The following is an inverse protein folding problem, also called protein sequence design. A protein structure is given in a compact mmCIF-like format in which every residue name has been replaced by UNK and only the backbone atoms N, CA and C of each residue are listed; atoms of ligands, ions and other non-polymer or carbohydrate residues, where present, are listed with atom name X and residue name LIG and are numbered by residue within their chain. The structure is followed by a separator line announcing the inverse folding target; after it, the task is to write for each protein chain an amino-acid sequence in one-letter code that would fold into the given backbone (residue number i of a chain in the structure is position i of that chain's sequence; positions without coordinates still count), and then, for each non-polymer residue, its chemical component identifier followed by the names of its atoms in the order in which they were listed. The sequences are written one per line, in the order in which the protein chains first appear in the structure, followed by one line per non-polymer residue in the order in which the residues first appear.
data_IF_998305955452
#
_entry.id   IF_998305955452
#
_cell.length_a   1.000
_cell.length_b   1.000
_cell.length_c   1.000
_cell.angle_alpha   90.00
_cell.angle_beta   90.00
_cell.angle_gamma   90.00
#
_symmetry.space_group_name_H-M   'P 1'
#
loop_
_entity.id
_entity.type
_entity.pdbx_description
1 polymer ?
#
# COMPACT_ATOMS: atom_id res chain seq x y z
N UNK A 1 29.68 44.34 -45.30
CA UNK A 1 29.72 43.65 -43.57
C UNK A 1 28.18 43.87 -44.15
N UNK A 2 28.14 42.24 -43.47
CA UNK A 2 26.98 41.79 -43.29
C UNK A 2 26.56 41.17 -41.87
N UNK A 3 25.13 41.88 -41.45
CA UNK A 3 25.25 41.19 -39.81
C UNK A 3 24.17 40.09 -39.77
N UNK A 4 24.82 38.92 -39.37
CA UNK A 4 24.14 37.72 -39.15
C UNK A 4 22.88 38.23 -37.90
N UNK A 5 21.63 38.45 -37.89
CA UNK A 5 20.84 38.31 -36.88
C UNK A 5 20.36 36.59 -36.76
N UNK A 6 21.22 36.50 -35.54
CA UNK A 6 20.64 35.40 -34.74
C UNK A 6 19.96 35.23 -34.03
N UNK A 7 18.52 34.39 -34.30
CA UNK A 7 17.46 34.36 -33.59
C UNK A 7 17.14 33.65 -32.62
N UNK A 8 17.41 33.61 -31.63
CA UNK A 8 17.50 32.72 -30.27
C UNK A 8 16.12 32.32 -30.09
N UNK A 9 15.59 31.40 -30.23
CA UNK A 9 14.27 30.56 -30.12
C UNK A 9 14.79 29.84 -28.68
N UNK A 10 14.09 30.51 -28.08
CA UNK A 10 13.47 30.34 -26.88
C UNK A 10 12.60 29.26 -26.59
N UNK A 11 12.67 28.07 -26.83
CA UNK A 11 12.18 27.14 -26.63
C UNK A 11 11.37 26.84 -25.27
N UNK A 12 9.58 27.31 -24.61
CA UNK A 12 9.21 27.64 -23.78
C UNK A 12 9.02 26.00 -23.46
N UNK A 13 9.42 25.38 -22.79
CA UNK A 13 9.00 23.86 -22.42
C UNK A 13 8.05 23.98 -21.44
N UNK A 14 7.02 24.59 -21.69
CA UNK A 14 6.16 23.65 -20.89
C UNK A 14 6.05 22.47 -20.21
N UNK A 15 5.57 22.15 -18.46
CA UNK A 15 5.70 21.25 -18.23
C UNK A 15 4.69 20.28 -18.92
N UNK A 16 5.09 19.20 -19.58
CA UNK A 16 3.98 18.13 -19.53
C UNK A 16 3.24 17.99 -18.73
N UNK A 17 2.04 18.42 -17.84
CA UNK A 17 1.49 17.89 -17.48
C UNK A 17 0.31 16.97 -18.24
N UNK A 18 0.90 15.35 -17.26
CA UNK A 18 -0.48 14.52 -18.24
C UNK A 18 -1.47 15.57 -17.81
N UNK A 19 -2.27 15.37 -19.34
CA UNK A 19 -3.46 16.22 -19.43
C UNK A 19 -4.46 16.01 -18.75
N UNK A 20 -5.39 15.05 -18.00
CA UNK A 20 -6.30 14.42 -17.53
C UNK A 20 -5.52 14.86 -15.53
N UNK A 21 -4.61 14.64 -15.49
CA UNK A 21 -4.61 15.19 -13.45
C UNK A 21 -4.75 16.50 -13.06
N UNK A 22 -5.33 17.31 -14.45
CA UNK A 22 -6.06 18.81 -13.71
C UNK A 22 -7.44 19.11 -14.55
N UNK A 23 -7.96 17.84 -14.59
CA UNK A 23 -9.45 18.32 -15.16
C UNK A 23 -10.68 18.42 -14.19
N UNK A 24 -10.97 19.91 -14.43
CA UNK A 24 -12.38 19.83 -13.41
C UNK A 24 -13.42 18.81 -13.97
N UNK A 25 -13.63 18.61 -12.81
CA UNK A 25 -14.83 17.27 -12.16
C UNK A 25 -16.25 18.13 -12.52
N UNK A 26 -16.72 17.90 -13.60
CA UNK A 26 -18.49 18.26 -13.35
C UNK A 26 -19.00 18.04 -11.90
N UNK A 27 -20.11 18.95 -11.50
CA UNK A 27 -20.80 18.49 -10.95
C UNK A 27 -20.35 18.91 -9.28
N UNK A 28 -19.05 19.49 -9.20
CA UNK A 28 -18.68 19.51 -7.81
C UNK A 28 -18.54 20.82 -7.31
N UNK A 29 -19.53 21.26 -5.95
CA UNK A 29 -19.38 22.38 -5.89
C UNK A 29 -18.07 23.08 -5.34
N UNK A 30 -18.14 25.16 -5.78
CA UNK A 30 -17.01 24.95 -5.72
C UNK A 30 -17.06 27.02 -4.62
N UNK A 31 -15.92 26.76 -3.98
CA UNK A 31 -15.64 27.92 -3.21
C UNK A 31 -15.65 28.99 -4.20
N UNK A 32 -15.79 31.07 -3.77
CA UNK A 32 -15.91 31.43 -4.54
C UNK A 32 -14.12 31.52 -5.47
N UNK A 33 -13.27 31.21 -4.38
CA UNK A 33 -11.87 31.26 -5.13
C UNK A 33 -11.44 30.26 -6.15
N UNK A 34 -12.79 29.19 -6.60
CA UNK A 34 -12.96 28.04 -7.53
C UNK A 34 -12.21 26.60 -7.08
N UNK A 35 -12.03 26.77 -5.77
CA UNK A 35 -11.80 25.36 -5.36
C UNK A 35 -12.92 24.79 -5.33
N UNK A 36 -12.87 23.24 -5.18
CA UNK A 36 -13.91 22.19 -4.51
C UNK A 36 -14.07 22.58 -2.95
N UNK A 37 -15.47 22.60 -2.85
CA UNK A 37 -15.93 22.76 -1.73
C UNK A 37 -16.14 21.33 -1.01
N UNK A 38 -15.07 20.48 -0.54
CA UNK A 38 -15.78 19.53 0.13
C UNK A 38 -16.60 18.81 1.34
N UNK A 39 -17.02 20.33 1.69
CA UNK A 39 -18.38 19.94 3.03
C UNK A 39 -19.17 20.65 2.77
N UNK A 40 -19.14 21.24 1.44
CA UNK A 40 -20.93 21.11 1.06
C UNK A 40 -21.71 20.00 1.23
N UNK A 41 -23.31 19.83 1.02
CA UNK A 41 -24.23 18.68 1.49
C UNK A 41 -23.88 17.54 0.94
N UNK A 42 -24.19 16.09 1.43
CA UNK A 42 -24.16 14.90 0.68
C UNK A 42 -24.80 14.83 -0.79
N UNK A 43 -24.45 14.66 -1.89
CA UNK A 43 -25.53 14.56 -3.34
C UNK A 43 -26.27 13.34 -2.87
N UNK A 44 -27.57 13.42 -3.25
CA UNK A 44 -28.18 11.94 -3.40
C UNK A 44 -28.66 11.54 -4.71
N UNK A 45 -29.10 10.56 -4.99
CA UNK A 45 -29.36 9.97 -5.82
C UNK A 45 -30.71 10.25 -6.15
N UNK A 46 -31.48 9.53 -7.76
CA UNK A 46 -32.48 10.22 -7.32
C UNK A 46 -34.08 9.77 -6.89
N UNK A 47 -34.15 8.05 -6.19
CA UNK A 47 -34.00 7.42 -5.46
C UNK A 47 -33.64 7.67 -3.88
N UNK A 48 -33.09 8.42 -3.93
CA UNK A 48 -33.15 9.73 -2.24
C UNK A 48 -32.03 9.25 -1.13
N UNK A 49 -31.11 8.08 -2.26
CA UNK A 49 -29.92 7.38 -1.61
C UNK A 49 -28.95 8.36 -1.40
N UNK A 50 -28.32 8.59 -0.40
CA UNK A 50 -26.95 8.81 -0.60
C UNK A 50 -26.01 8.72 -1.90
N UNK A 51 -26.13 9.81 -2.95
CA UNK A 51 -25.12 9.11 -3.92
C UNK A 51 -23.91 9.00 -3.22
N UNK A 52 -22.69 7.66 -3.25
CA UNK A 52 -21.40 7.47 -3.13
C UNK A 52 -20.65 7.72 -4.38
N UNK A 53 -21.06 7.76 -6.03
CA UNK A 53 -20.25 7.96 -6.75
C UNK A 53 -19.08 9.12 -6.73
N UNK A 54 -18.29 9.12 -7.32
CA UNK A 54 -16.79 9.71 -7.33
C UNK A 54 -15.93 8.87 -7.02
N UNK A 55 -14.34 9.55 -7.36
CA UNK A 55 -13.30 9.43 -7.14
C UNK A 55 -12.45 9.24 -5.62
N UNK A 56 -12.43 8.30 -4.97
CA UNK A 56 -11.96 8.53 -3.48
C UNK A 56 -10.83 8.06 -3.06
N UNK A 57 -10.16 8.81 -2.43
CA UNK A 57 -8.82 8.80 -1.89
C UNK A 57 -8.67 7.85 -0.78
N UNK A 58 -7.84 6.66 -0.54
CA UNK A 58 -7.80 6.01 0.44
C UNK A 58 -7.02 7.11 1.90
N UNK A 59 -7.16 6.79 3.24
CA UNK A 59 -6.46 7.61 4.39
C UNK A 59 -5.03 7.15 4.30
N UNK A 60 -4.21 7.80 4.03
CA UNK A 60 -3.02 7.66 4.39
C UNK A 60 -2.03 6.79 5.34
N UNK A 61 -1.23 5.93 5.04
CA UNK A 61 -0.86 5.34 6.33
C UNK A 61 -1.47 5.01 7.51
N UNK A 62 -2.57 4.16 6.73
CA UNK A 62 -3.37 3.17 7.56
C UNK A 62 -2.33 2.23 8.63
N UNK A 63 -2.63 1.85 9.70
CA UNK A 63 -1.50 0.72 10.38
C UNK A 63 -2.16 -0.75 9.93
N UNK A 64 -3.41 -0.90 9.97
CA UNK A 64 -4.26 -1.70 9.31
C UNK A 64 -3.99 -1.96 7.71
N UNK A 65 -3.28 -0.83 7.10
CA UNK A 65 -2.52 -2.04 5.86
C UNK A 65 -1.36 -2.17 6.01
N UNK A 66 -0.85 -2.21 6.82
CA UNK A 66 0.08 -2.64 7.11
C UNK A 66 0.29 -4.12 7.91
N UNK A 67 -0.40 -3.80 9.19
CA UNK A 67 -0.87 -4.98 9.97
C UNK A 67 -2.90 -5.45 10.60
N UNK A 68 -3.38 -5.68 9.52
CA UNK A 68 -4.36 -6.08 10.37
C UNK A 68 -5.04 -6.21 11.90
N UNK A 69 -3.71 -7.27 12.46
CA UNK A 69 -3.97 -7.41 13.75
C UNK A 69 -3.36 -6.63 14.38
N UNK A 70 -2.79 -5.10 14.25
CA UNK A 70 -2.44 -4.29 15.36
C UNK A 70 -2.59 -4.29 16.06
N UNK A 71 -4.49 -4.76 16.36
CA UNK A 71 -5.27 -4.74 17.83
C UNK A 71 -5.09 -5.70 18.48
N UNK A 72 -4.40 -7.10 17.80
CA UNK A 72 -4.92 -8.35 18.52
C UNK A 72 -3.58 -8.79 19.47
N UNK A 73 -3.99 -9.30 20.11
CA UNK A 73 -2.82 -10.21 21.23
C UNK A 73 -2.26 -11.40 20.17
N UNK A 74 -1.57 -12.06 20.84
CA UNK A 74 -0.50 -13.04 20.10
C UNK A 74 -1.59 -14.36 19.87
N UNK A 75 -2.16 -14.49 21.39
CA UNK A 75 -2.90 -15.20 21.19
C UNK A 75 -4.63 -15.30 20.60
N UNK A 76 -4.61 -14.22 20.52
CA UNK A 76 -5.73 -13.80 19.29
C UNK A 76 -6.08 -14.07 17.95
N UNK A 77 -4.68 -14.40 17.53
CA UNK A 77 -4.73 -15.44 16.10
C UNK A 77 -4.38 -17.11 16.48
N UNK A 78 -5.17 -18.05 15.13
CA UNK A 78 -5.40 -18.80 15.68
C UNK A 78 -3.59 -20.16 15.33
N UNK A 79 -3.17 -20.66 15.90
CA UNK A 79 -1.60 -21.46 15.37
C UNK A 79 -1.04 -21.22 14.65
N UNK A 80 -2.41 -22.15 13.72
CA UNK A 80 -1.92 -22.20 12.01
C UNK A 80 -1.71 -21.02 11.25
N UNK A 81 -2.56 -19.93 11.82
CA UNK A 81 -2.55 -18.73 11.15
C UNK A 81 -1.49 -17.99 11.30
N UNK A 82 -1.05 -17.66 12.92
CA UNK A 82 0.66 -18.01 13.59
C UNK A 82 1.96 -18.38 12.57
N UNK A 83 1.69 -19.79 12.72
CA UNK A 83 2.39 -20.21 11.25
C UNK A 83 2.80 -19.90 10.05
N UNK A 84 1.97 -20.02 9.35
CA UNK A 84 1.56 -19.59 8.14
C UNK A 84 2.09 -17.46 8.07
N UNK A 85 1.82 -16.66 8.97
CA UNK A 85 2.42 -15.29 9.28
C UNK A 85 3.69 -15.48 9.44
N UNK A 86 4.46 -16.26 10.04
CA UNK A 86 6.15 -16.28 10.39
C UNK A 86 6.62 -16.99 9.07
N UNK A 87 6.06 -17.54 8.84
CA UNK A 87 6.46 -18.13 7.06
C UNK A 87 6.97 -17.17 6.39
N UNK A 88 5.49 -16.52 6.10
CA UNK A 88 5.44 -15.48 5.05
C UNK A 88 6.83 -14.27 5.07
N UNK A 89 6.93 -13.60 7.05
CA UNK A 89 8.15 -13.05 6.91
C UNK A 89 9.40 -13.90 6.86
N UNK A 90 9.77 -15.37 7.17
CA UNK A 90 10.73 -15.76 6.63
C UNK A 90 11.43 -15.89 5.46
N UNK A 91 10.20 -16.06 4.88
CA UNK A 91 10.15 -16.08 3.44
C UNK A 91 10.98 -14.33 2.63
N UNK A 92 10.55 -13.37 3.22
CA UNK A 92 10.48 -12.10 2.74
C UNK A 92 9.37 -11.50 2.31
N UNK A 93 8.09 -12.13 2.14
CA UNK A 93 6.81 -12.15 1.28
C UNK A 93 6.95 -12.81 -0.12
N UNK A 94 8.16 -13.91 -0.60
CA UNK A 94 8.14 -14.67 -1.93
C UNK A 94 6.89 -14.79 -2.51
N UNK A 95 5.95 -15.36 -1.36
CA UNK A 95 4.79 -16.20 -1.99
C UNK A 95 3.87 -15.09 -1.89
N UNK A 96 4.00 -13.89 -1.76
CA UNK A 96 3.44 -12.30 -1.93
C UNK A 96 2.15 -12.80 -2.98
N UNK A 97 0.92 -12.73 -2.90
CA UNK A 97 0.43 -12.64 -4.03
C UNK A 97 0.29 -11.46 -5.38
N UNK A 98 0.41 -9.98 -4.24
CA UNK A 98 0.82 -9.00 -5.55
C UNK A 98 2.15 -9.05 -6.46
N UNK A 99 3.39 -9.83 -5.58
CA UNK A 99 4.21 -10.22 -6.08
C UNK A 99 3.81 -10.68 -7.28
N UNK A 100 2.90 -11.64 -7.75
CA UNK A 100 2.76 -11.94 -8.24
C UNK A 100 1.39 -11.77 -9.51
N UNK A 101 1.18 -10.20 -9.21
CA UNK A 101 0.49 -9.84 -9.87
C UNK A 101 -1.07 -10.09 -9.70
N UNK A 102 -1.85 -10.76 -8.50
CA UNK A 102 -2.91 -11.36 -8.23
C UNK A 102 -3.62 -10.07 -7.03
N UNK A 103 -4.81 -10.81 -7.10
CA UNK A 103 -5.61 -9.64 -6.51
C UNK A 103 -6.03 -9.75 -5.29
N UNK A 104 -5.49 -8.18 -4.51
CA UNK A 104 -5.45 -7.61 -3.39
C UNK A 104 -7.07 -8.05 -2.59
N UNK A 105 -7.40 -8.60 -1.28
CA UNK A 105 -8.87 -8.55 -0.68
C UNK A 105 -8.95 -7.15 -0.28
N UNK A 106 -10.55 -7.16 -0.17
CA UNK A 106 -11.29 -6.06 0.53
C UNK A 106 -10.42 -5.19 1.40
N UNK A 107 -10.40 -5.37 2.52
CA UNK A 107 -9.56 -4.91 3.53
C UNK A 107 -8.48 -3.90 2.31
N UNK A 108 -7.93 -4.49 1.86
CA UNK A 108 -7.12 -3.54 1.31
C UNK A 108 -6.79 -2.24 0.00
N UNK A 109 -8.34 -2.63 -0.08
CA UNK A 109 -8.92 -1.30 -1.58
C UNK A 109 -9.34 -0.33 -0.91
N UNK A 110 -9.74 -0.70 0.53
CA UNK A 110 -10.04 0.57 1.79
C UNK A 110 -8.90 1.91 1.95
N UNK A 111 -7.79 1.20 2.21
CA UNK A 111 -7.18 1.70 3.17
C UNK A 111 -5.24 2.03 2.21
N UNK A 112 -5.64 2.18 0.92
CA UNK A 112 -4.71 2.66 -0.69
C UNK A 112 -5.20 3.22 -1.44
N UNK A 113 -4.38 3.78 -2.40
CA UNK A 113 -4.78 4.67 -3.36
C UNK A 113 -5.92 5.07 -4.18
N UNK A 114 -6.50 5.31 -4.95
CA UNK A 114 -7.67 5.91 -5.20
C UNK A 114 -8.59 4.67 -5.99
N UNK A 115 -10.03 4.90 -5.77
CA UNK A 115 -10.72 4.15 -6.35
C UNK A 115 -12.15 5.33 -6.80
N UNK A 116 -12.62 4.32 -7.72
CA UNK A 116 -14.26 4.91 -8.84
C UNK A 116 -15.03 3.87 -7.76
N UNK A 117 -15.82 5.10 -7.42
CA UNK A 117 -17.55 4.09 -7.20
C UNK A 117 -18.55 4.74 -8.56
N UNK A 118 -19.11 3.79 -9.14
CA UNK A 118 -20.37 4.20 -9.81
C UNK A 118 -21.27 3.30 -9.25
N UNK A 119 -22.65 4.10 -8.70
CA UNK A 119 -23.51 3.74 -7.83
C UNK A 119 -24.49 4.09 -9.28
N UNK A 120 -25.49 2.69 -9.61
CA UNK A 120 -26.96 2.87 -9.96
C UNK A 120 -27.96 2.03 -7.97
N UNK A 121 -28.96 2.08 -8.81
CA UNK A 121 -30.35 1.50 -7.59
C UNK A 121 -30.02 0.16 -7.42
N UNK A 122 -29.67 -0.69 -8.36
CA UNK A 122 -29.07 -1.89 -7.73
C UNK A 122 -27.95 -2.68 -7.90
N UNK A 123 -26.99 -1.62 -8.48
CA UNK A 123 -25.40 -2.25 -8.10
C UNK A 123 -24.71 -1.15 -7.90
N UNK A 124 -23.52 -1.31 -7.15
CA UNK A 124 -22.73 -0.60 -7.09
C UNK A 124 -20.99 -0.71 -7.80
N UNK A 125 -20.37 -0.02 -8.36
CA UNK A 125 -19.18 -0.60 -8.78
C UNK A 125 -17.86 0.23 -7.99
N UNK A 126 -17.01 -0.57 -8.01
CA UNK A 126 -15.72 -0.34 -7.75
C UNK A 126 -14.56 -0.58 -8.03
N UNK A 127 -13.90 0.10 -8.92
CA UNK A 127 -13.04 0.41 -9.43
C UNK A 127 -11.58 0.91 -9.05
N UNK A 128 -11.02 0.40 -8.64
CA UNK A 128 -9.51 0.43 -8.39
C UNK A 128 -8.36 0.74 -8.76
N UNK A 129 -7.80 2.02 -8.56
CA UNK A 129 -6.23 1.85 -9.20
C UNK A 129 -5.48 1.17 -8.59
N UNK A 130 -4.83 0.03 -9.01
CA UNK A 130 -3.92 -0.59 -8.54
C UNK A 130 -2.52 -0.06 -8.78
N UNK A 131 -1.97 -0.47 -7.26
CA UNK A 131 -0.46 0.06 -7.41
C UNK A 131 0.64 -1.31 -7.63
N UNK A 132 -0.28 -2.64 -7.56
CA UNK A 132 0.67 -3.47 -8.05
C UNK A 132 -0.04 -4.78 -8.32
N UNK A 133 -1.08 -4.48 -8.56
CA UNK A 133 -1.73 -5.79 -9.70
C UNK A 133 -3.16 -4.72 -10.89
N UNK A 134 -3.17 -5.14 -11.56
CA UNK A 134 -3.83 -4.34 -13.04
C UNK A 134 -5.11 -4.18 -12.61
N UNK A 135 -5.79 -3.27 -11.95
CA UNK A 135 -6.88 -2.34 -11.76
C UNK A 135 -7.87 -3.28 -11.34
N UNK A 136 -8.39 -3.37 -10.28
CA UNK A 136 -9.18 -4.56 -9.51
C UNK A 136 -10.64 -3.84 -9.58
N UNK A 137 -11.05 -4.76 -10.44
CA UNK A 137 -13.07 -3.99 -9.98
C UNK A 137 -14.14 -5.10 -9.25
N UNK A 138 -14.49 -4.15 -8.59
CA UNK A 138 -15.40 -5.35 -7.88
C UNK A 138 -17.01 -4.38 -7.75
N UNK A 139 -18.28 -6.00 -7.67
CA UNK A 139 -19.19 -5.61 -8.20
C UNK A 139 -20.08 -5.79 -6.67
N UNK A 140 -20.95 -5.10 -5.88
CA UNK A 140 -21.53 -5.02 -5.03
C UNK A 140 -23.02 -5.08 -5.73
N UNK A 141 -24.23 -5.77 -4.90
CA UNK A 141 -25.35 -5.50 -5.72
C UNK A 141 -26.25 -5.61 -4.43
N UNK A 142 -27.21 -4.45 -4.87
CA UNK A 142 -27.60 -3.81 -3.75
C UNK A 142 -29.65 -3.84 -4.83
N UNK A 143 -29.47 -4.85 -5.03
CA UNK A 143 -31.31 -4.86 -5.43
C UNK A 143 -32.39 -5.88 -4.84
N UNK A 144 -31.11 -5.93 -3.43
CA UNK A 144 -31.89 -6.80 -1.89
C UNK A 144 -31.64 -7.89 -2.07
N UNK A 145 -30.57 -8.56 -3.22
CA UNK A 145 -30.60 -9.87 -3.06
C UNK A 145 -30.13 -10.46 -1.70
N UNK A 146 -29.44 -11.78 -1.36
CA UNK A 146 -29.03 -12.41 -0.36
C UNK A 146 -27.51 -12.78 -0.65
N UNK A 147 -26.60 -13.59 -0.05
CA UNK A 147 -25.69 -14.41 -0.41
C UNK A 147 -26.02 -15.74 -0.80
N UNK A 148 -25.43 -16.17 -1.90
CA UNK A 148 -25.86 -17.67 -2.20
C UNK A 148 -25.35 -18.35 -1.42
N UNK A 149 -26.27 -19.47 -1.29
CA UNK A 149 -26.11 -20.35 -0.52
C UNK A 149 -24.89 -21.18 -0.88
N UNK A 150 -24.52 -21.67 -1.98
CA UNK A 150 -23.78 -22.32 -2.51
C UNK A 150 -22.73 -21.38 -3.17
N UNK A 151 -21.62 -21.07 -2.92
CA UNK A 151 -20.43 -20.16 -3.59
C UNK A 151 -19.30 -20.92 -3.45
N UNK A 152 -18.76 -20.53 -5.48
CA UNK A 152 -17.35 -20.69 -5.83
C UNK A 152 -16.50 -19.81 -4.98
N UNK A 153 -15.11 -20.26 -3.81
CA UNK A 153 -14.61 -19.15 -3.33
C UNK A 153 -14.00 -18.57 -4.68
N UNK A 154 -13.85 -17.31 -4.39
CA UNK A 154 -13.09 -16.03 -5.71
C UNK A 154 -11.94 -15.48 -4.43
N UNK A 155 -11.21 -14.71 -5.49
CA UNK A 155 -10.15 -13.73 -5.03
C UNK A 155 -11.00 -13.01 -4.21
N UNK A 156 -12.25 -12.28 -4.66
CA UNK A 156 -12.99 -11.03 -3.99
C UNK A 156 -14.44 -11.49 -3.30
N UNK A 157 -14.89 -12.69 -3.67
CA UNK A 157 -15.78 -12.90 -2.54
C UNK A 157 -17.31 -12.65 -3.70
N UNK A 158 -18.26 -12.52 -3.23
CA UNK A 158 -19.21 -12.35 -3.75
C UNK A 158 -19.93 -11.50 -2.47
N UNK A 159 -20.33 -9.82 -3.02
CA UNK A 159 -20.89 -8.51 -2.45
C UNK A 159 -22.16 -8.53 -2.27
N UNK A 160 -23.19 -8.54 -1.36
CA UNK A 160 -24.43 -7.51 -1.54
C UNK A 160 -24.46 -6.51 -0.23
N UNK A 161 -25.49 -5.49 -0.93
CA UNK A 161 -25.06 -4.30 -0.01
C UNK A 161 -26.81 -4.05 0.19
N UNK A 162 -26.72 -3.33 1.40
CA UNK A 162 -28.07 -3.18 1.96
C UNK A 162 -28.07 -1.15 2.73
N UNK A 163 -28.97 -0.70 2.43
CA UNK A 163 -29.06 0.33 3.06
C UNK A 163 -29.79 0.33 4.34
N UNK A 164 -29.29 0.96 5.39
CA UNK A 164 -29.31 0.96 6.78
C UNK A 164 -29.53 2.70 7.00
N UNK A 165 -30.76 3.11 6.54
CA UNK A 165 -31.24 4.90 6.60
C UNK A 165 -29.90 5.47 5.11
N UNK A 166 -28.72 6.29 5.77
CA UNK A 166 -28.07 6.74 5.18
C UNK A 166 -26.90 6.05 4.67
N UNK A 167 -26.57 4.65 5.51
CA UNK A 167 -25.49 4.09 4.94
C UNK A 167 -25.77 2.32 4.60
N UNK A 168 -24.83 2.43 3.48
CA UNK A 168 -24.86 1.29 2.67
C UNK A 168 -24.00 0.24 3.64
N UNK A 169 -24.49 -0.89 3.99
CA UNK A 169 -24.11 -1.85 4.37
C UNK A 169 -23.50 -2.74 3.64
N UNK A 170 -22.75 -3.30 3.42
CA UNK A 170 -22.00 -4.13 2.35
C UNK A 170 -21.58 -5.62 3.27
N UNK A 171 -21.99 -6.70 3.07
CA UNK A 171 -21.87 -7.78 3.32
C UNK A 171 -20.77 -8.61 2.00
N UNK A 172 -20.05 -9.11 2.53
CA UNK A 172 -18.87 -10.15 1.44
C UNK A 172 -18.66 -11.45 2.32
N UNK A 173 -18.77 -12.73 1.77
CA UNK A 173 -18.52 -13.73 1.78
C UNK A 173 -18.24 -14.44 0.40
N UNK A 174 -17.12 -15.66 0.71
CA UNK A 174 -16.64 -16.90 -0.55
C UNK A 174 -15.97 -16.44 -1.20
N UNK A 175 -14.66 -15.90 -0.17
CA UNK A 175 -13.30 -16.22 -0.72
C UNK A 175 -12.49 -16.94 -1.11
N UNK A 176 -11.95 -17.15 -1.73
CA UNK A 176 -10.71 -18.16 -1.56
C UNK A 176 -9.72 -17.64 -0.64
N UNK A 177 -8.61 -19.07 -0.38
CA UNK A 177 -7.78 -18.31 1.07
C UNK A 177 -6.51 -18.02 0.15
N UNK A 178 -6.60 -17.64 -0.94
CA UNK A 178 -4.89 -17.26 -1.90
C UNK A 178 -4.42 -15.72 -1.04
N UNK A 179 -5.54 -14.70 -0.48
CA UNK A 179 -4.72 -13.77 -0.52
C UNK A 179 -4.51 -13.22 0.77
N UNK A 180 -3.26 -12.22 0.68
CA UNK A 180 -2.93 -11.95 2.51
C UNK A 180 -4.02 -10.00 2.62
N UNK A 181 -4.13 -10.23 4.04
CA UNK A 181 -4.97 -9.47 4.36
C UNK A 181 -4.46 -8.12 4.42
N UNK A 182 -2.98 -7.72 4.49
CA UNK A 182 -2.10 -6.89 5.05
C UNK A 182 -0.99 -6.80 4.36
N UNK A 183 -0.04 -6.31 4.12
CA UNK A 183 1.38 -6.49 4.09
C UNK A 183 2.29 -6.91 4.39
N UNK A 184 1.57 -6.93 5.97
CA UNK A 184 2.49 -7.88 6.69
C UNK A 184 2.62 -9.72 5.94
N UNK A 185 1.06 -9.99 5.61
CA UNK A 185 1.56 -11.24 5.15
C UNK A 185 0.45 -11.97 5.95
N UNK A 186 -0.40 -11.67 6.96
CA UNK A 186 -1.29 -12.51 7.49
C UNK A 186 -2.43 -13.22 6.58
N UNK A 187 -2.35 -14.28 7.13
CA UNK A 187 -3.39 -15.08 5.90
C UNK A 187 -4.71 -14.65 6.43
N UNK A 188 -5.77 -15.65 5.41
CA UNK A 188 -7.02 -15.76 6.18
C UNK A 188 -7.60 -16.58 5.53
N UNK A 189 -8.75 -17.64 6.04
CA UNK A 189 -9.70 -18.61 5.38
C UNK A 189 -10.55 -18.86 4.32
N UNK A 190 -11.29 -19.80 4.01
CA UNK A 190 -12.13 -19.54 2.96
C UNK A 190 -14.03 -19.06 4.15
N UNK A 191 -13.58 -18.99 5.32
CA UNK A 191 -14.37 -18.68 6.24
C UNK A 191 -14.62 -16.91 6.06
N UNK A 192 -13.60 -16.38 5.82
CA UNK A 192 -13.32 -15.35 5.91
C UNK A 192 -14.93 -14.49 5.56
N UNK A 193 -15.44 -13.59 6.39
CA UNK A 193 -16.53 -12.79 5.58
C UNK A 193 -16.15 -11.14 6.25
N UNK A 194 -16.31 -10.36 5.61
CA UNK A 194 -16.27 -8.48 5.51
C UNK A 194 -17.74 -8.51 5.82
N UNK A 195 -17.54 -6.97 6.69
CA UNK A 195 -18.76 -6.15 6.96
C UNK A 195 -18.46 -4.80 6.35
N UNK A 196 -18.90 -4.19 5.45
CA UNK A 196 -18.53 -2.40 5.19
C UNK A 196 -19.87 -1.66 5.19
N UNK A 197 -19.43 -0.52 5.97
CA UNK A 197 -20.53 0.56 6.38
C UNK A 197 -19.75 1.56 6.00
N UNK A 198 -20.61 2.30 4.42
CA UNK A 198 -20.07 4.00 3.95
C UNK A 198 -21.55 4.71 4.42
N UNK A 199 -20.75 5.74 4.96
CA UNK A 199 -21.85 6.56 5.23
C UNK A 199 -20.97 7.95 4.79
N UNK A 200 -21.54 8.50 3.75
CA UNK A 200 -21.15 9.97 2.68
C UNK A 200 -22.04 11.12 4.00
N UNK A 201 -20.94 11.57 4.53
CA UNK A 201 -21.35 12.70 5.76
C UNK A 201 -21.68 13.76 4.97
N UNK A 202 -20.90 14.59 4.14
CA UNK A 202 -20.58 15.55 3.48
C UNK A 202 -20.44 15.03 1.82
N UNK A 203 -20.17 16.38 0.87
CA UNK A 203 -19.65 16.05 -0.59
C UNK A 203 -18.34 15.53 -0.85
N UNK A 204 -17.31 15.40 -0.01
CA UNK A 204 -15.86 15.57 -0.08
C UNK A 204 -15.92 14.24 1.18
N UNK A 205 -16.72 13.54 1.83
CA UNK A 205 -15.99 12.66 2.52
C UNK A 205 -16.88 11.59 2.90
N UNK A 206 -16.37 10.50 3.14
CA UNK A 206 -17.04 9.25 3.57
C UNK A 206 -16.49 8.73 4.57
N UNK A 207 -17.44 8.44 5.98
CA UNK A 207 -16.86 8.03 6.91
C UNK A 207 -16.96 6.13 6.77
N UNK A 208 -16.22 5.40 6.46
CA UNK A 208 -15.85 4.19 6.05
C UNK A 208 -15.69 3.40 7.39
N UNK A 209 -16.29 2.33 7.73
CA UNK A 209 -16.04 1.25 9.00
C UNK A 209 -16.00 -0.36 8.29
N UNK A 210 -14.80 -1.47 8.70
CA UNK A 210 -14.37 -2.17 8.51
C UNK A 210 -14.41 -3.52 9.06
N UNK A 211 -15.48 -4.83 9.16
CA UNK A 211 -15.07 -5.80 9.95
C UNK A 211 -14.75 -6.61 9.28
N UNK A 212 -13.37 -7.51 9.43
CA UNK A 212 -12.63 -8.50 8.87
C UNK A 212 -13.28 -9.45 10.05
N UNK A 213 -13.84 -10.61 9.68
CA UNK A 213 -14.61 -11.52 10.22
C UNK A 213 -14.12 -13.28 10.08
N UNK A 214 -13.13 -13.94 10.73
CA UNK A 214 -12.56 -14.69 10.18
C UNK A 214 -12.17 -15.71 11.47
N UNK A 215 -13.12 -16.98 12.00
CA UNK A 215 -13.51 -17.37 12.91
C UNK A 215 -12.46 -18.83 13.10
N UNK A 216 -11.97 -19.06 11.78
CA UNK A 216 -10.89 -20.25 11.55
C UNK A 216 -9.51 -19.28 11.91
N UNK A 217 -9.16 -18.37 11.62
CA UNK A 217 -7.95 -17.15 11.45
C UNK A 217 -7.57 -16.60 12.75
N UNK A 218 -8.73 -15.62 13.33
CA UNK A 218 -9.06 -14.86 14.18
C UNK A 218 -10.01 -15.41 15.78
N UNK A 219 -9.35 -15.54 16.75
CA UNK A 219 -10.62 -15.76 18.14
C UNK A 219 -11.42 -14.64 18.25
N UNK A 220 -11.19 -13.35 17.19
CA UNK A 220 -12.63 -12.14 16.84
C UNK A 220 -12.44 -11.54 15.95
N UNK A 221 -13.68 -10.79 15.58
CA UNK A 221 -13.38 -9.92 14.60
C UNK A 221 -12.79 -9.41 14.47
N UNK A 222 -11.82 -8.61 13.97
CA UNK A 222 -11.09 -6.82 13.84
C UNK A 222 -12.12 -5.64 13.05
N UNK A 223 -12.15 -4.72 13.62
CA UNK A 223 -12.82 -3.92 13.40
C UNK A 223 -11.89 -2.26 13.00
N UNK A 224 -12.13 -1.91 12.07
CA UNK A 224 -11.31 -0.74 12.15
C UNK A 224 -12.43 0.85 11.13
N UNK A 225 -11.61 2.13 11.18
CA UNK A 225 -12.42 3.07 10.36
C UNK A 225 -11.79 4.32 9.92
N UNK A 226 -11.54 4.16 8.61
CA UNK A 226 -11.12 5.18 7.81
C UNK A 226 -12.07 5.87 7.44
N UNK A 227 -11.34 7.29 6.64
CA UNK A 227 -12.44 8.45 6.07
C UNK A 227 -11.89 8.64 4.40
N UNK A 228 -12.80 8.29 3.81
CA UNK A 228 -12.16 8.61 2.31
C UNK A 228 -12.86 10.04 2.25
N UNK A 229 -11.69 10.31 1.12
CA UNK A 229 -11.75 11.55 0.70
C UNK A 229 -12.45 12.00 -0.98
N UNK A 230 -13.05 12.72 -1.19
CA UNK A 230 -13.21 12.92 -2.37
C UNK A 230 -11.61 13.21 -3.35
N UNK A 231 -11.54 12.75 -4.33
CA UNK A 231 -10.27 12.90 -4.97
C UNK A 231 -11.25 13.92 -6.27
N UNK A 232 -10.91 14.95 -6.28
CA UNK A 232 -11.51 16.07 -7.18
C UNK A 232 -10.52 16.57 -8.28
N UNK A 233 -11.23 16.82 -9.65
CA UNK A 233 -10.58 17.20 -10.47
C UNK A 233 -9.02 16.36 -10.78
N UNK A 234 -9.33 15.00 -10.93
CA UNK A 234 -8.49 13.63 -11.23
C UNK A 234 -9.42 12.98 -12.28
N UNK A 235 -8.90 11.68 -12.75
CA UNK A 235 -8.76 10.51 -12.95
C UNK A 235 -8.17 9.68 -12.40
N UNK A 236 -8.69 8.48 -12.83
CA UNK A 236 -7.58 7.26 -12.32
C UNK A 236 -7.08 6.57 -13.73
N UNK A 237 -5.53 6.82 -13.17
CA UNK A 237 -5.02 6.05 -14.13
C UNK A 237 -4.79 4.66 -14.68
N UNK A 238 -4.67 4.46 -15.38
CA UNK A 238 -4.40 2.89 -16.27
C UNK A 238 -3.14 2.56 -15.19
N UNK A 239 -2.78 1.59 -14.74
CA UNK A 239 -1.88 0.69 -14.01
C UNK A 239 -1.93 -0.88 -14.39
N UNK A 240 -0.81 -1.12 -14.65
CA UNK A 240 -0.03 -2.59 -15.32
C UNK A 240 0.89 -2.82 -14.48
N UNK A 241 0.09 -4.31 -13.98
CA UNK A 241 1.58 -5.23 -13.00
C UNK A 241 1.92 -6.15 -14.45
N UNK A 242 3.48 -5.69 -14.02
CA UNK A 242 4.69 -6.06 -14.91
C UNK A 242 5.40 -6.81 -14.19
N UNK A 243 4.89 -8.13 -13.63
CA UNK A 243 5.73 -9.87 -13.19
C UNK A 243 7.43 -9.05 -13.25
N UNK A 244 7.81 -8.94 -14.36
CA UNK A 244 9.45 -8.90 -14.40
C UNK A 244 9.93 -7.44 -13.78
N UNK A 245 9.30 -6.62 -13.31
CA UNK A 245 9.82 -5.30 -12.47
C UNK A 245 9.20 -5.30 -11.22
N UNK A 246 8.16 -5.57 -10.61
CA UNK A 246 7.49 -5.90 -9.25
C UNK A 246 8.11 -7.40 -8.89
N UNK A 247 7.83 -8.10 -9.32
CA UNK A 247 8.61 -9.16 -8.74
C UNK A 247 9.90 -9.35 -7.95
N UNK A 248 10.91 -8.67 -7.98
CA UNK A 248 12.01 -8.77 -7.89
C UNK A 248 12.29 -7.70 -6.79
N UNK A 249 11.49 -6.38 -6.49
CA UNK A 249 11.38 -5.81 -5.80
C UNK A 249 10.21 -6.09 -4.69
N UNK A 250 9.28 -6.62 -4.67
CA UNK A 250 8.37 -7.31 -3.62
C UNK A 250 8.53 -8.37 -2.75
N UNK A 251 9.61 -9.26 -3.70
CA UNK A 251 9.66 -10.63 -2.79
C UNK A 251 11.07 -10.74 -2.57
N UNK A 252 11.73 -9.04 -2.61
CA UNK A 252 13.04 -9.23 -1.73
C UNK A 252 14.47 -9.80 -2.20
N UNK A 253 13.99 -10.16 -3.73
CA UNK A 253 15.27 -11.13 -4.44
C UNK A 253 15.50 -11.79 -6.03
N UNK A 254 16.52 -11.43 -6.17
CA UNK A 254 16.67 -12.69 -7.71
C UNK A 254 17.01 -13.88 -6.93
N UNK A 255 16.98 -14.55 -5.46
CA UNK A 255 17.13 -15.07 -5.02
C UNK A 255 18.60 -15.36 -4.49
N UNK A 256 19.44 -14.44 -4.35
CA UNK A 256 20.86 -13.83 -3.83
C UNK A 256 20.87 -14.05 -2.30
N UNK A 257 21.39 -14.81 -2.19
CA UNK A 257 21.91 -14.88 -0.78
C UNK A 257 23.14 -14.74 -0.29
N UNK A 258 23.79 -13.93 0.57
CA UNK A 258 24.75 -14.09 1.16
C UNK A 258 24.95 -15.15 2.73
N UNK A 259 26.15 -15.76 2.88
CA UNK A 259 26.55 -16.51 4.30
C UNK A 259 26.30 -15.47 5.21
N UNK A 260 25.89 -16.15 6.17
CA UNK A 260 25.93 -15.14 7.65
C UNK A 260 27.23 -14.74 8.04
N UNK A 261 28.20 -14.92 7.57
CA UNK A 261 29.94 -14.30 7.65
C UNK A 261 30.42 -13.50 6.91
N UNK A 262 29.54 -13.55 5.71
CA UNK A 262 29.58 -12.15 4.73
C UNK A 262 28.26 -11.51 5.66
N UNK A 263 27.51 -11.65 5.69
CA UNK A 263 26.35 -10.65 6.43
C UNK A 263 26.76 -9.85 7.69
N UNK A 264 27.62 -10.47 8.51
CA UNK A 264 27.96 -10.13 9.70
C UNK A 264 29.06 -8.78 9.56
N UNK A 265 29.47 -8.89 8.15
CA UNK A 265 30.11 -7.80 7.75
C UNK A 265 30.00 -6.33 7.90
N UNK A 266 28.33 -6.24 7.07
CA UNK A 266 27.39 -5.25 7.32
C UNK A 266 27.29 -4.98 8.54
N UNK A 267 27.19 -5.55 9.71
CA UNK A 267 26.51 -5.37 10.65
C UNK A 267 26.98 -4.37 11.61
N UNK A 268 26.11 -3.00 12.28
CA UNK A 268 27.40 -1.77 12.84
C UNK A 268 26.40 -0.87 12.81
N UNK A 269 26.92 0.22 13.61
CA UNK A 269 26.20 1.58 13.58
C UNK A 269 26.54 2.55 12.43
N UNK A 270 25.55 3.28 12.20
CA UNK A 270 26.02 4.18 10.49
C UNK A 270 25.46 5.57 11.34
N UNK A 271 25.91 6.61 11.09
CA UNK A 271 25.91 8.06 10.82
C UNK A 271 25.27 8.94 9.97
N UNK A 272 24.16 8.68 10.20
CA UNK A 272 23.15 9.33 8.45
C UNK A 272 23.21 10.76 9.16
N UNK A 273 23.19 11.60 10.02
CA UNK A 273 23.19 12.82 10.25
C UNK A 273 23.35 13.31 11.55
N UNK A 274 23.68 14.09 12.04
CA UNK A 274 24.52 14.83 13.45
C UNK A 274 22.29 14.15 14.69
N UNK A 275 22.88 12.89 15.14
CA UNK A 275 21.11 12.54 15.99
C UNK A 275 20.41 11.55 15.10
N UNK A 276 21.26 11.17 13.84
CA UNK A 276 20.06 10.26 13.18
C UNK A 276 21.17 8.83 12.99
N UNK A 277 21.15 7.86 13.42
CA UNK A 277 22.17 6.86 12.81
C UNK A 277 20.85 5.77 12.23
N UNK A 278 21.57 4.59 11.47
CA UNK A 278 20.96 3.75 11.39
C UNK A 278 21.85 2.34 11.97
N UNK A 279 21.04 1.54 12.40
CA UNK A 279 21.98 0.37 13.50
C UNK A 279 21.60 -0.53 12.40
N UNK A 280 22.44 -1.26 12.15
CA UNK A 280 22.48 -2.78 11.33
C UNK A 280 22.93 -4.33 11.95
N UNK A 281 22.03 -4.98 12.06
CA UNK A 281 22.16 -5.86 13.01
C UNK A 281 22.10 -7.28 11.94
N UNK A 282 22.61 -8.65 12.20
CA UNK A 282 22.20 -10.03 12.11
C UNK A 282 21.30 -10.71 12.83
N UNK A 283 20.02 -11.27 11.78
CA UNK A 283 18.80 -11.93 12.28
C UNK A 283 18.49 -12.99 11.20
N UNK A 284 19.26 -13.79 12.11
CA UNK A 284 19.56 -14.99 10.88
C UNK A 284 20.17 -15.09 10.26
N UNK A 285 19.49 -15.35 8.74
CA UNK A 285 19.71 -15.19 7.15
C UNK A 285 19.67 -13.75 7.15
N UNK A 286 19.55 -12.88 7.44
CA UNK A 286 18.94 -11.85 7.25
C UNK A 286 19.56 -10.33 7.80
N UNK A 287 19.94 -9.04 6.80
CA UNK A 287 19.89 -7.76 7.90
C UNK A 287 19.07 -7.46 8.31
N UNK A 288 18.85 -6.78 9.76
CA UNK A 288 17.87 -5.78 9.91
C UNK A 288 18.02 -4.43 10.33
N UNK A 289 17.90 -3.19 9.64
CA UNK A 289 18.24 -1.89 10.04
C UNK A 289 17.25 -1.29 10.26
N UNK A 290 17.56 -0.39 11.58
CA UNK A 290 16.82 0.29 12.82
C UNK A 290 17.29 2.08 11.99
N UNK A 291 15.99 2.12 12.50
CA UNK A 291 16.65 3.84 11.90
C UNK A 291 16.24 4.92 13.22
N UNK A 292 16.94 5.31 13.49
CA UNK A 292 16.74 6.28 15.20
C UNK A 292 16.78 7.68 14.51
N UNK A 293 15.84 9.05 15.02
CA UNK A 293 14.67 8.28 15.92
C UNK A 293 13.61 8.08 15.75
N UNK A 294 12.92 7.79 14.51
CA UNK A 294 12.17 7.29 13.62
C UNK A 294 11.49 5.82 14.27
N UNK A 295 12.53 5.56 14.85
CA UNK A 295 12.12 4.02 15.51
C UNK A 295 11.55 2.91 13.83
N UNK A 296 11.82 3.53 12.61
CA UNK A 296 11.49 2.14 11.67
C UNK A 296 12.29 0.89 11.90
N UNK A 297 11.82 -0.03 11.46
CA UNK A 297 12.96 -1.40 11.38
C UNK A 297 12.58 -1.68 9.46
N UNK A 298 13.58 -2.41 9.34
CA UNK A 298 13.53 -2.78 7.89
C UNK A 298 14.52 -4.01 8.13
N UNK A 299 13.64 -5.00 7.34
CA UNK A 299 14.26 -6.37 6.90
C UNK A 299 15.33 -6.36 5.62
N UNK A 300 16.68 -6.32 5.79
CA UNK A 300 16.94 -6.20 4.36
C UNK A 300 17.71 -7.47 3.61
N UNK A 301 16.98 -7.84 2.49
CA UNK A 301 16.76 -8.88 1.22
C UNK A 301 18.16 -8.56 0.38
N UNK A 302 19.21 -9.20 0.63
CA UNK A 302 20.54 -9.15 -0.59
C UNK A 302 19.87 -9.02 -2.39
N UNK A 303 20.51 -8.28 -2.65
CA UNK A 303 20.14 -8.30 -3.80
C UNK A 303 21.19 -8.51 -4.76
N UNK A 304 22.57 -7.79 -4.15
CA UNK A 304 23.89 -8.29 -4.89
C UNK A 304 24.73 -8.47 -3.30
N UNK A 305 26.08 -8.52 -3.73
CA UNK A 305 27.12 -8.46 -2.46
C UNK A 305 26.60 -7.28 -2.11
N UNK A 306 26.75 -6.35 -2.05
CA UNK A 306 26.54 -5.18 -1.45
C UNK A 306 24.84 -4.21 -1.48
N UNK A 307 24.17 -4.45 -2.17
CA UNK A 307 23.22 -4.02 -2.17
C UNK A 307 22.12 -4.76 -1.94
N UNK A 308 21.13 -4.33 -1.36
CA UNK A 308 19.63 -4.90 -0.17
C UNK A 308 18.52 -3.76 -0.71
N UNK A 309 17.47 -4.43 -0.66
CA UNK A 309 16.07 -4.25 -0.45
C UNK A 309 15.83 -4.50 0.91
N UNK A 310 15.36 -3.08 1.54
CA UNK A 310 14.55 -2.92 3.49
C UNK A 310 13.21 -3.17 2.66
N UNK A 311 12.57 -4.37 3.43
CA UNK A 311 11.67 -4.24 3.97
C UNK A 311 11.13 -3.59 5.47
N UNK A 312 9.97 -2.84 5.50
CA UNK A 312 9.90 -2.13 7.29
C UNK A 312 8.59 -2.88 7.70
N UNK A 313 8.77 -3.06 8.66
CA UNK A 313 7.58 -3.40 10.16
C UNK A 313 6.52 -1.57 9.63
N UNK A 314 6.91 -0.62 9.45
CA UNK A 314 6.18 0.28 9.40
C UNK A 314 5.68 1.05 8.14
N UNK A 315 5.33 2.07 7.79
CA UNK A 315 4.09 2.56 7.12
C UNK A 315 4.53 2.70 5.11
N UNK A 316 5.54 2.11 5.17
CA UNK A 316 6.17 2.19 3.66
C UNK A 316 6.66 1.26 2.94
N UNK A 317 6.05 -0.05 3.09
CA UNK A 317 6.77 -1.25 3.20
C UNK A 317 6.76 -1.57 2.07
N UNK A 318 6.48 -0.76 0.52
CA UNK A 318 6.36 -1.44 -0.44
C UNK A 318 7.25 -0.34 -1.43
N UNK A 319 8.11 0.70 -0.55
CA UNK A 319 8.40 1.85 -1.45
C UNK A 319 9.98 1.08 -1.92
N UNK A 320 10.80 0.17 -2.01
CA UNK A 320 11.66 -0.86 -2.33
C UNK A 320 13.21 0.28 -2.16
N UNK A 321 12.71 0.81 -0.84
CA UNK A 321 14.20 1.40 -0.10
C UNK A 321 14.92 0.77 -0.33
N UNK A 322 16.15 0.99 -1.67
CA UNK A 322 17.76 0.35 -1.69
C UNK A 322 18.25 0.38 -0.62
N UNK A 323 19.15 0.09 -0.24
CA UNK A 323 20.29 0.17 1.03
C UNK A 323 21.74 -0.31 -0.08
N UNK A 324 22.51 0.49 -0.27
CA UNK A 324 23.65 0.21 -0.52
C UNK A 324 24.92 0.06 0.08
N UNK A 325 25.64 -0.70 0.31
CA UNK A 325 26.70 -0.86 1.44
C UNK A 325 28.26 -0.15 0.58
N UNK A 326 28.40 0.12 1.02
CA UNK A 326 30.00 0.89 0.73
C UNK A 326 31.07 0.61 1.30
N UNK A 327 32.46 -0.36 0.33
CA UNK A 327 33.35 -0.81 0.25
C UNK A 327 34.65 0.14 0.10
N UNK A 328 35.65 0.13 1.05
CA UNK A 328 36.82 0.90 0.28
C UNK A 328 37.83 -0.39 -0.29
N UNK A 329 38.81 0.04 -0.82
CA UNK A 329 39.70 -0.43 -1.51
C UNK A 329 40.04 -1.59 -0.67
N UNK A 330 39.93 -2.26 0.20
CA UNK A 330 40.11 -3.50 0.85
C UNK A 330 38.99 -4.41 0.95
N UNK A 331 37.91 -3.97 0.80
CA UNK A 331 36.92 -4.44 0.67
C UNK A 331 35.79 -4.40 2.23
N UNK A 332 36.15 -3.47 2.85
CA UNK A 332 35.44 -2.63 4.45
C UNK A 332 34.77 -2.30 4.19
N UNK A 333 33.45 -2.12 5.11
CA UNK A 333 32.35 -1.63 5.23
C UNK A 333 32.79 -0.07 5.68
N UNK A 334 32.68 0.52 4.94
CA UNK A 334 32.93 2.44 5.22
C UNK A 334 31.71 3.06 5.82
N UNK A 335 30.42 2.64 4.92
CA UNK A 335 29.28 3.06 5.12
C UNK A 335 28.14 2.60 3.86
N UNK A 336 27.19 3.11 3.89
CA UNK A 336 25.59 2.68 3.41
C UNK A 336 25.22 3.92 2.64
N UNK A 337 24.80 3.98 1.44
CA UNK A 337 23.36 4.50 1.01
C UNK A 337 22.12 4.03 1.15
N UNK A 338 21.32 4.79 1.17
CA UNK A 338 19.75 4.62 1.94
C UNK A 338 19.17 5.78 0.43
N UNK A 339 18.46 4.76 -0.59
CA UNK A 339 17.96 5.21 -1.66
C UNK A 339 16.16 5.25 -1.56
N UNK A 340 15.54 6.23 -0.98
CA UNK A 340 14.06 5.98 -0.78
C UNK A 340 13.69 7.35 -1.88
N UNK A 341 12.27 7.20 -1.57
CA UNK A 341 11.59 8.19 -2.51
C UNK A 341 11.77 9.54 -2.48
N UNK A 342 12.44 9.60 -1.47
CA UNK A 342 12.66 11.12 -1.06
C UNK A 342 13.92 11.65 -1.56
N UNK A 343 14.77 10.85 -2.22
CA UNK A 343 16.49 10.99 -2.26
C UNK A 343 17.24 10.38 -1.75
N UNK A 344 18.62 10.37 -1.76
CA UNK A 344 19.43 9.40 -1.62
C UNK A 344 19.78 10.01 -0.24
N UNK A 345 20.28 9.30 0.78
CA UNK A 345 20.83 9.62 1.98
C UNK A 345 22.51 8.63 2.35
N UNK A 346 23.30 9.15 2.68
CA UNK A 346 24.36 8.61 2.93
C UNK A 346 25.13 8.60 4.02
N UNK A 347 25.02 7.32 4.72
CA UNK A 347 25.52 7.62 6.56
C UNK A 347 27.19 6.49 6.63
N UNK A 348 27.79 6.93 7.15
CA UNK A 348 29.17 6.64 7.59
C UNK A 348 29.21 5.44 8.43
N UNK A 349 30.10 4.48 8.46
CA UNK A 349 29.96 3.80 9.61
C UNK A 349 30.72 4.02 10.71
N UNK A 350 30.16 4.12 11.98
CA UNK A 350 31.27 4.62 13.33
C UNK A 350 32.71 3.67 13.66
N UNK A 351 33.22 4.11 13.94
CA UNK A 351 34.59 3.52 13.96
C UNK A 351 35.38 2.74 12.51
N UNK A 352 34.82 3.17 11.38
CA UNK A 352 35.70 3.27 10.45
C UNK A 352 36.67 4.14 10.53
N UNK A 353 38.15 3.66 10.23
CA UNK A 353 39.21 4.99 10.00
C UNK A 353 39.23 5.57 9.65
N UNK A 354 39.00 6.85 9.43
CA UNK A 354 38.83 7.85 7.99
C UNK A 354 39.93 7.78 7.13
N UNK A 355 39.59 6.91 6.33
CA UNK A 355 40.57 6.99 4.84
C UNK A 355 41.21 7.97 4.52
N UNK A 356 42.88 8.27 4.78
CA UNK A 356 43.02 9.56 4.08
C UNK A 356 42.95 10.02 2.75
N UNK A 357 42.24 11.46 2.62
CA UNK A 357 41.63 12.04 1.37
C UNK A 357 42.92 12.46 0.57
#
# INVERSE_FOLDING_TARGET
MKARLCVVAALLSAPLAAQWLTYKTPGIPRTPDGKPNLSASAPRTADGKPDLSGIWRAPRASVYMQNIAADLKPNEIQPWAQAVYQEHIRNLGADSPRAHCLPDPPPYYHLAGLSRIVQTPALMVIINEGISNSGVTRTIFTDGRGLPKEMNPTWLGYSIGRWEGDTLVVTTAGFNDKTWLDFSGHPHSEALKTIERFHRRDFGHIDFEMTVDDPKTFTRPITFKAVKTLAADTELLETICENERIAPHLVGGNGFRLSPETLAKYAGTYEVAAGREAVVTVDAESLVLHLSPSGDVQTLAPQSETTFIGRGNGTEVLTGDQVEFVKDQSGAVTGLALHARRGEQKAVRKGAAAGSR
#
